data_IF_349540319166
#
_entry.id   IF_349540319166
#
_cell.length_a   1.000
_cell.length_b   1.000
_cell.length_c   1.000
_cell.angle_alpha   90.00
_cell.angle_beta   90.00
_cell.angle_gamma   90.00
#
_symmetry.space_group_name_H-M   'P 1'
#
loop_
_entity.id
_entity.type
_entity.pdbx_description
1 polymer ?
#
# COMPACT_ATOMS: atom_id res chain seq x y z
N UNK A 1 16.87 -7.97 17.46
CA UNK A 1 17.45 -6.48 17.65
C UNK A 1 18.69 -6.29 19.59
N UNK A 2 18.79 -7.00 19.98
CA UNK A 2 19.83 -7.37 20.88
C UNK A 2 21.37 -6.61 20.47
N UNK A 3 21.73 -6.73 19.70
CA UNK A 3 23.07 -5.45 18.96
C UNK A 3 22.53 -4.33 19.14
N UNK A 4 21.40 -3.95 18.54
CA UNK A 4 20.81 -2.60 18.33
C UNK A 4 20.80 -2.29 20.01
N UNK A 5 19.97 -2.91 21.00
CA UNK A 5 20.00 -2.36 22.19
C UNK A 5 21.05 -2.28 23.23
N UNK A 6 21.95 -2.82 23.08
CA UNK A 6 23.22 -2.89 23.50
C UNK A 6 24.19 -2.33 23.28
N UNK A 7 24.33 -1.93 21.79
CA UNK A 7 25.59 -0.97 20.94
C UNK A 7 25.66 0.14 20.74
N UNK A 8 23.94 0.42 20.32
CA UNK A 8 24.08 2.25 19.65
C UNK A 8 24.21 3.33 20.43
N UNK A 9 23.62 3.19 21.26
CA UNK A 9 23.92 4.24 22.89
C UNK A 9 25.02 4.19 23.52
N UNK A 10 25.88 3.36 23.37
CA UNK A 10 27.15 3.39 23.98
C UNK A 10 27.46 4.55 23.86
N UNK A 11 28.76 5.40 24.99
CA UNK A 11 29.15 6.71 24.70
C UNK A 11 29.17 7.70 24.56
N UNK A 12 27.43 7.30 24.07
CA UNK A 12 26.64 8.74 23.87
C UNK A 12 26.23 9.40 25.22
N UNK A 13 25.57 10.62 25.23
CA UNK A 13 24.82 11.72 26.32
C UNK A 13 23.56 10.79 27.00
N UNK A 14 23.40 11.34 27.96
CA UNK A 14 22.35 10.32 28.58
C UNK A 14 20.69 10.30 28.02
N UNK A 15 20.57 11.76 27.72
CA UNK A 15 19.54 12.35 27.03
C UNK A 15 19.31 11.73 25.85
N UNK A 16 20.66 10.97 25.09
CA UNK A 16 20.63 10.36 23.57
C UNK A 16 20.53 8.82 23.82
N UNK A 17 21.11 8.21 24.84
CA UNK A 17 21.19 6.82 25.49
C UNK A 17 19.09 6.98 25.39
N UNK A 18 18.79 7.70 26.66
CA UNK A 18 17.15 7.52 26.31
C UNK A 18 16.60 7.43 25.34
N UNK A 19 16.63 8.40 24.42
CA UNK A 19 16.05 8.87 23.41
C UNK A 19 16.10 7.67 22.10
N UNK A 20 17.32 7.11 22.05
CA UNK A 20 17.56 5.84 21.34
C UNK A 20 17.36 4.47 22.01
N UNK A 21 17.25 4.58 23.25
CA UNK A 21 16.03 3.19 24.20
C UNK A 21 14.83 3.01 24.11
N UNK A 22 14.04 4.73 24.02
CA UNK A 22 12.89 4.57 23.89
C UNK A 22 12.16 4.62 22.11
N UNK A 23 13.28 5.18 21.33
CA UNK A 23 12.84 4.42 20.10
C UNK A 23 12.60 3.07 19.44
N UNK A 24 13.66 2.15 19.98
CA UNK A 24 13.67 0.78 20.06
C UNK A 24 12.72 0.05 21.00
N UNK A 25 12.32 0.71 21.54
CA UNK A 25 11.16 -0.06 22.61
C UNK A 25 10.31 -0.12 21.61
N UNK A 26 9.48 1.59 21.32
CA UNK A 26 8.08 1.58 21.06
C UNK A 26 8.44 0.80 19.27
N UNK A 27 9.58 0.70 18.40
CA UNK A 27 10.05 0.23 17.12
C UNK A 27 9.46 -1.48 17.32
N UNK A 28 9.90 -2.17 18.68
CA UNK A 28 9.84 -3.33 19.00
C UNK A 28 8.49 -3.40 19.13
N UNK A 29 7.30 -2.56 19.78
CA UNK A 29 6.21 -2.56 20.53
C UNK A 29 5.29 -2.69 18.72
N UNK A 30 5.41 -1.76 18.13
CA UNK A 30 5.06 -2.22 16.37
C UNK A 30 5.34 -2.96 15.93
N UNK A 31 6.43 -3.44 15.81
CA UNK A 31 6.85 -5.14 15.48
C UNK A 31 5.83 -5.91 15.59
N UNK A 32 5.93 -6.38 16.89
CA UNK A 32 5.29 -7.34 17.39
C UNK A 32 3.46 -7.03 17.00
N UNK A 33 3.15 -6.12 17.35
CA UNK A 33 1.76 -5.43 16.82
C UNK A 33 1.17 -5.98 15.61
N UNK A 34 2.02 -5.69 14.78
CA UNK A 34 2.49 -5.89 13.35
C UNK A 34 2.12 -7.34 13.07
N UNK A 35 3.33 -8.16 13.70
CA UNK A 35 3.25 -9.55 13.74
C UNK A 35 1.89 -10.43 13.94
N UNK A 36 1.39 -9.71 14.87
CA UNK A 36 0.06 -10.32 15.64
C UNK A 36 -1.01 -9.91 14.39
N UNK A 37 -0.82 -8.62 13.96
CA UNK A 37 -1.98 -8.62 13.03
C UNK A 37 -1.48 -9.02 11.39
N UNK A 38 -0.84 -9.60 11.22
CA UNK A 38 -0.52 -10.27 10.09
C UNK A 38 -0.87 -11.61 10.34
N UNK A 39 -0.35 -12.45 11.49
CA UNK A 39 -0.79 -13.93 12.02
C UNK A 39 -2.19 -13.86 11.61
N UNK A 40 -3.08 -12.88 12.38
CA UNK A 40 -4.40 -12.82 12.48
C UNK A 40 -5.30 -12.95 10.53
N UNK A 41 -4.39 -12.19 10.10
CA UNK A 41 -4.95 -12.09 8.39
C UNK A 41 -4.51 -13.41 8.05
N UNK A 42 -3.30 -13.89 8.10
CA UNK A 42 -2.72 -14.96 7.26
C UNK A 42 -3.86 -16.28 8.06
N UNK A 43 -4.30 -16.21 9.14
CA UNK A 43 -5.25 -17.49 9.22
C UNK A 43 -6.50 -17.64 9.02
N UNK A 44 -7.19 -16.44 8.63
CA UNK A 44 -8.39 -16.12 8.31
C UNK A 44 -7.83 -16.75 6.69
N UNK A 45 -6.91 -16.46 5.81
CA UNK A 45 -6.70 -16.89 4.20
C UNK A 45 -6.19 -18.05 4.73
N UNK A 46 -5.82 -18.77 5.46
CA UNK A 46 -5.54 -20.19 5.21
C UNK A 46 -6.72 -20.81 5.87
N UNK A 47 -7.52 -20.27 6.68
CA UNK A 47 -9.30 -21.21 6.88
C UNK A 47 -9.78 -20.64 5.73
N UNK A 48 -10.16 -20.10 5.00
CA UNK A 48 -10.73 -19.67 3.81
C UNK A 48 -10.38 -20.54 2.53
N UNK A 49 -9.15 -20.98 3.00
CA UNK A 49 -8.58 -21.48 1.69
C UNK A 49 -9.03 -23.43 1.87
N UNK A 50 -8.76 -23.34 3.34
CA UNK A 50 -9.14 -24.84 3.88
C UNK A 50 -10.40 -25.45 3.76
N UNK A 51 -11.29 -24.13 4.27
CA UNK A 51 -12.84 -25.07 4.24
C UNK A 51 -13.65 -24.16 2.48
N UNK A 52 -12.49 -23.81 1.93
CA UNK A 52 -13.32 -23.52 0.43
C UNK A 52 -14.21 -22.21 0.53
N UNK A 53 -14.18 -21.56 1.59
CA UNK A 53 -14.74 -20.26 2.29
C UNK A 53 -14.42 -18.66 1.65
N UNK A 54 -14.94 -19.11 0.12
CA UNK A 54 -14.50 -17.31 0.02
C UNK A 54 -14.80 -16.24 0.62
N UNK A 55 -16.44 -16.60 0.35
CA UNK A 55 -17.11 -15.52 1.04
C UNK A 55 -16.98 -14.50 2.32
N UNK A 56 -16.13 -15.08 3.10
CA UNK A 56 -14.82 -14.45 3.80
C UNK A 56 -14.34 -13.19 3.81
N UNK A 57 -14.23 -13.14 2.48
CA UNK A 57 -13.04 -11.74 1.36
C UNK A 57 -14.07 -11.27 0.58
N UNK A 58 -13.63 -9.73 0.58
CA UNK A 58 -14.52 -8.74 -0.50
C UNK A 58 -13.47 -8.83 -1.42
N UNK A 59 -13.52 -8.40 -2.73
CA UNK A 59 -12.70 -8.03 -3.68
C UNK A 59 -13.48 -6.83 -4.41
N UNK A 60 -12.42 -6.34 -5.30
CA UNK A 60 -12.39 -4.86 -6.06
C UNK A 60 -11.72 -5.24 -7.21
N UNK A 61 -12.20 -5.91 -8.66
CA UNK A 61 -11.40 -5.49 -9.65
C UNK A 61 -11.35 -4.39 -11.03
N UNK A 62 -10.51 -3.74 -11.06
CA UNK A 62 -10.56 -2.27 -12.37
C UNK A 62 -10.07 -3.28 -13.39
N UNK A 63 -10.22 -3.56 -14.77
CA UNK A 63 -10.64 -3.83 -15.29
C UNK A 63 -9.68 -2.28 -16.55
N UNK A 64 -8.81 -2.53 -17.18
CA UNK A 64 -8.49 -1.54 -18.14
C UNK A 64 -7.68 -1.92 -19.37
N UNK A 65 -7.65 -1.20 -20.22
CA UNK A 65 -7.02 -1.41 -21.55
C UNK A 65 -5.49 -0.75 -21.46
N UNK A 66 -4.81 -1.00 -22.47
CA UNK A 66 -3.41 -0.36 -21.82
C UNK A 66 -2.37 -1.27 -22.08
N UNK A 67 -1.18 -0.79 -21.97
CA UNK A 67 0.09 -1.65 -22.26
C UNK A 67 0.71 -1.83 -20.62
N UNK A 68 0.78 -2.74 -19.91
CA UNK A 68 1.23 -3.34 -18.63
C UNK A 68 2.86 -2.84 -18.66
N UNK A 69 2.85 -1.80 -18.24
CA UNK A 69 4.55 -0.79 -17.91
C UNK A 69 4.56 -1.06 -16.77
N UNK A 70 3.43 -0.84 -16.00
CA UNK A 70 4.12 -1.08 -14.30
C UNK A 70 2.95 -2.15 -13.75
N UNK A 71 3.80 -2.72 -12.74
CA UNK A 71 3.32 -3.86 -11.85
C UNK A 71 3.45 -4.21 -11.01
N UNK A 72 2.70 -4.38 -9.51
CA UNK A 72 2.70 -4.05 -8.23
C UNK A 72 2.12 -4.85 -7.70
N UNK A 73 2.43 -5.60 -6.69
CA UNK A 73 1.61 -6.72 -5.47
C UNK A 73 2.12 -5.96 -4.55
N UNK A 74 1.00 -5.86 -3.05
CA UNK A 74 1.08 -5.87 -2.12
C UNK A 74 0.49 -5.92 -0.77
N UNK A 75 0.56 -6.03 0.48
CA UNK A 75 -0.46 -6.18 1.36
C UNK A 75 -0.36 -5.00 2.31
N UNK A 76 -1.09 -3.73 2.14
CA UNK A 76 -0.78 -2.65 3.30
C UNK A 76 -1.48 -2.47 4.82
N UNK A 77 -1.30 -1.40 5.71
CA UNK A 77 -1.89 -1.40 7.06
C UNK A 77 -2.79 -0.30 5.53
N UNK A 78 -4.72 -0.17 5.94
CA UNK A 78 -4.92 0.90 5.85
C UNK A 78 -5.09 2.19 6.81
N UNK A 79 -4.38 2.89 6.60
CA UNK A 79 -3.41 3.79 7.66
C UNK A 79 -4.49 5.20 7.42
N UNK A 80 -4.35 5.69 5.85
CA UNK A 80 -4.92 6.13 5.09
C UNK A 80 -5.41 5.88 3.93
N UNK A 81 -6.62 6.62 3.01
CA UNK A 81 -7.35 6.40 1.91
C UNK A 81 -6.39 7.11 1.04
N UNK A 82 -7.34 6.91 -0.40
CA UNK A 82 -6.81 7.71 -1.53
C UNK A 82 -7.36 8.99 -1.74
N UNK A 83 -8.01 9.47 -1.05
CA UNK A 83 -8.22 10.97 -0.93
C UNK A 83 -7.57 11.31 0.52
N UNK A 84 -6.46 10.72 1.34
CA UNK A 84 -5.56 11.39 2.16
C UNK A 84 -6.17 11.90 3.37
N UNK A 85 -7.51 10.94 3.56
CA UNK A 85 -8.58 10.84 4.66
C UNK A 85 -7.44 9.84 5.56
N UNK A 86 -6.75 10.36 7.12
CA UNK A 86 -6.42 9.36 8.11
C UNK A 86 -7.39 8.58 8.61
N UNK A 87 -7.77 6.72 8.55
CA UNK A 87 -8.67 6.27 8.57
C UNK A 87 -8.18 5.05 10.03
N UNK A 88 -7.09 5.23 10.05
CA UNK A 88 -6.32 4.60 11.58
C UNK A 88 -4.97 5.67 11.78
N UNK A 89 -4.59 5.28 13.08
CA UNK A 89 -3.53 5.93 13.76
C UNK A 89 -2.64 4.65 14.22
N UNK A 90 -1.07 4.57 12.93
CA UNK A 90 -0.80 3.48 13.47
C UNK A 90 0.78 3.35 14.47
N UNK A 91 0.62 4.50 14.93
CA UNK A 91 1.16 5.24 16.34
C UNK A 91 0.00 4.69 17.72
N UNK A 92 -1.48 4.81 17.57
CA UNK A 92 -2.20 4.03 18.57
C UNK A 92 -1.88 2.64 18.45
N UNK A 93 -1.32 1.43 19.42
CA UNK A 93 -1.18 0.37 18.95
C UNK A 93 -1.63 -0.75 19.67
N UNK A 94 -3.09 0.18 20.51
CA UNK A 94 -4.78 -0.02 21.07
C UNK A 94 -5.48 -0.31 20.05
N UNK A 95 -4.93 0.28 18.42
CA UNK A 95 -5.98 0.15 17.58
C UNK A 95 -5.71 -1.36 16.49
N UNK A 96 -6.28 -1.55 15.78
CA UNK A 96 -5.94 -2.81 14.81
C UNK A 96 -5.72 -1.92 13.81
N UNK A 97 -5.18 -2.27 13.26
CA UNK A 97 -5.08 -2.04 11.48
C UNK A 97 -5.25 -2.63 10.14
N UNK A 98 -6.75 -2.50 9.86
CA UNK A 98 -7.25 -3.51 8.54
C UNK A 98 -5.86 -3.26 7.63
N UNK A 99 -5.79 -4.66 7.03
CA UNK A 99 -4.90 -5.07 5.76
C UNK A 99 -5.76 -5.11 4.57
N UNK A 100 -5.24 -4.51 3.78
CA UNK A 100 -5.35 -4.53 2.28
C UNK A 100 -4.69 -5.08 1.15
N UNK A 101 -4.77 -5.90 0.22
CA UNK A 101 -4.13 -6.66 -0.63
C UNK A 101 -4.34 -5.85 -2.16
N UNK A 102 -3.18 -5.75 -2.54
CA UNK A 102 -3.35 -5.51 -4.33
C UNK A 102 -2.57 -6.24 -4.80
N UNK A 103 -3.08 -6.12 -6.42
CA UNK A 103 -2.19 -6.87 -7.16
C UNK A 103 -2.42 -5.78 -8.75
N UNK A 104 -1.75 -6.15 -9.65
CA UNK A 104 -1.85 -5.64 -10.50
C UNK A 104 -1.54 -6.90 -11.77
N UNK A 105 -2.14 -7.36 -12.91
CA UNK A 105 -2.19 -8.42 -13.36
C UNK A 105 -2.55 -7.91 -14.94
N UNK A 106 -2.00 -9.21 -15.56
CA UNK A 106 -2.41 -9.28 -16.86
C UNK A 106 -4.02 -9.66 -17.48
N UNK A 107 -4.59 -9.42 -18.30
CA UNK A 107 -5.82 -9.58 -19.13
C UNK A 107 -5.58 -10.06 -20.69
N UNK A 108 -6.68 -10.58 -20.91
CA UNK A 108 -6.76 -10.42 -22.56
C UNK A 108 -6.84 -9.49 -23.16
N UNK A 109 -7.12 -8.44 -22.41
CA UNK A 109 -7.81 -6.90 -23.48
C UNK A 109 -7.14 -5.97 -22.99
N UNK A 110 -5.98 -5.95 -21.55
CA UNK A 110 -5.26 -5.14 -20.74
C UNK A 110 -4.63 -5.76 -19.37
N UNK A 111 -4.73 -5.30 -18.85
CA UNK A 111 -5.05 -5.48 -17.41
C UNK A 111 -5.64 -5.37 -16.49
N UNK A 112 -5.74 -5.35 -15.20
CA UNK A 112 -6.56 -5.92 -13.93
C UNK A 112 -5.80 -5.02 -13.37
N UNK A 113 -6.73 -4.18 -12.10
CA UNK A 113 -5.67 -3.94 -10.17
C UNK A 113 -7.23 -4.33 -9.71
N UNK A 114 -6.49 -5.54 -8.54
CA UNK A 114 -7.17 -6.26 -7.63
C UNK A 114 -7.15 -5.71 -6.28
N UNK A 115 -7.80 -5.35 -5.86
CA UNK A 115 -7.90 -5.49 -3.90
C UNK A 115 -8.30 -6.35 -3.61
N UNK A 116 -7.82 -7.10 -2.88
CA UNK A 116 -8.55 -8.22 -1.69
C UNK A 116 -8.37 -7.75 0.01
N UNK A 117 -9.76 -7.93 0.65
CA UNK A 117 -9.49 -8.10 2.45
C UNK A 117 -10.56 -8.56 2.94
N UNK A 118 -10.36 -9.06 4.01
CA UNK A 118 -11.59 -9.49 4.54
C UNK A 118 -12.67 -8.73 4.53
N UNK A 119 -14.03 -9.47 4.37
CA UNK A 119 -15.03 -8.46 4.64
C UNK A 119 -15.77 -7.65 5.65
N UNK A 120 -14.86 -8.17 6.94
CA UNK A 120 -15.45 -7.22 7.63
C UNK A 120 -14.70 -6.36 8.37
N UNK A 121 -13.35 -5.93 7.39
CA UNK A 121 -12.39 -4.78 7.32
C UNK A 121 -12.49 -3.57 6.99
N UNK A 122 -13.17 -2.32 7.68
CA UNK A 122 -13.95 -1.30 7.08
C UNK A 122 -12.93 -0.47 6.86
N UNK A 123 -12.06 -0.56 7.05
CA UNK A 123 -10.67 0.34 6.75
C UNK A 123 -10.44 0.13 5.40
N UNK A 124 -10.34 -0.74 5.14
CA UNK A 124 -10.13 -1.48 4.15
C UNK A 124 -11.26 -1.53 3.08
N UNK A 125 -12.24 -1.79 2.92
CA UNK A 125 -13.44 -1.01 2.61
C UNK A 125 -13.69 0.41 2.27
N UNK A 126 -13.07 1.16 3.30
CA UNK A 126 -13.00 2.50 2.79
C UNK A 126 -12.25 2.81 2.37
N UNK A 127 -11.03 2.39 2.20
CA UNK A 127 -9.81 3.05 1.30
C UNK A 127 -10.41 2.27 -0.44
N UNK A 128 -10.97 1.35 -0.37
CA UNK A 128 -11.64 0.97 -1.98
C UNK A 128 -12.62 1.63 -2.33
N UNK A 129 -13.51 2.40 -1.79
CA UNK A 129 -14.30 2.92 -1.78
C UNK A 129 -14.14 4.59 -2.29
N UNK A 130 -12.44 4.65 -1.89
CA UNK A 130 -12.01 6.07 -1.92
C UNK A 130 -11.60 5.74 -3.45
N UNK A 131 -11.14 4.84 -3.81
CA UNK A 131 -10.50 4.92 -4.94
C UNK A 131 -11.64 4.48 -5.95
N UNK A 132 -13.10 4.25 -5.81
CA UNK A 132 -13.70 4.36 -6.68
C UNK A 132 -14.17 5.45 -6.84
N UNK A 133 -14.21 6.86 -5.97
CA UNK A 133 -14.29 8.51 -6.30
C UNK A 133 -13.52 9.05 -6.94
N UNK A 134 -12.22 8.35 -7.49
CA UNK A 134 -11.37 9.12 -8.11
C UNK A 134 -11.64 9.01 -9.93
N UNK A 135 -11.78 9.66 -10.27
CA UNK A 135 -11.97 9.60 -11.94
C UNK A 135 -11.31 9.10 -12.52
N UNK A 136 -12.15 8.22 -13.43
CA UNK A 136 -11.80 6.84 -14.17
C UNK A 136 -10.41 7.85 -15.43
N UNK A 137 -10.22 8.45 -16.07
CA UNK A 137 -9.02 9.57 -16.62
C UNK A 137 -8.10 9.07 -15.25
N UNK A 138 -7.98 9.31 -14.45
CA UNK A 138 -7.00 9.76 -13.04
C UNK A 138 -6.67 8.29 -12.29
N UNK A 139 -7.41 7.84 -12.64
CA UNK A 139 -6.93 6.00 -11.66
C UNK A 139 -5.92 5.65 -11.70
N UNK A 140 -5.45 5.73 -12.86
CA UNK A 140 -4.16 5.04 -13.20
C UNK A 140 -2.81 5.56 -12.85
N UNK A 141 -2.82 6.97 -12.94
CA UNK A 141 -2.11 7.62 -12.26
C UNK A 141 -2.09 8.10 -10.91
N UNK A 142 -2.55 7.99 -10.46
CA UNK A 142 -2.95 7.55 -8.95
C UNK A 142 -2.68 6.53 -8.45
N UNK A 143 -2.76 5.74 -8.84
CA UNK A 143 -2.91 4.49 -8.44
C UNK A 143 -1.53 3.69 -9.00
N UNK A 144 -0.62 4.13 -9.72
CA UNK A 144 1.21 4.26 -9.85
C UNK A 144 1.72 4.96 -9.02
N UNK A 145 1.25 5.95 -8.73
CA UNK A 145 1.75 7.03 -7.32
C UNK A 145 1.74 6.11 -5.99
N UNK A 146 0.66 5.45 -5.74
CA UNK A 146 0.60 4.66 -4.38
C UNK A 146 1.33 3.73 -4.70
N UNK A 147 0.94 2.92 -5.91
CA UNK A 147 1.94 2.32 -5.62
C UNK A 147 3.92 2.09 -5.44
N UNK A 148 4.09 3.35 -5.66
CA UNK A 148 5.46 3.07 -5.52
C UNK A 148 5.85 4.17 -4.49
N UNK A 149 4.63 4.83 -3.48
CA UNK A 149 5.04 5.35 -2.23
C UNK A 149 4.40 3.94 -1.51
N UNK A 150 3.94 3.02 -1.79
CA UNK A 150 3.30 2.35 -0.56
C UNK A 150 3.85 0.82 -0.65
N UNK A 151 4.91 0.27 -1.91
CA UNK A 151 5.09 -1.00 -2.21
C UNK A 151 6.49 -1.17 -2.70
N UNK A 152 7.18 -1.37 -1.82
CA UNK A 152 8.57 -1.82 -2.46
C UNK A 152 8.61 -3.00 -3.75
N UNK A 153 7.28 -3.71 -3.40
CA UNK A 153 7.26 -4.26 -4.44
C UNK A 153 6.64 -4.34 -5.76
N UNK A 154 7.35 -3.09 -6.42
CA UNK A 154 6.53 -2.60 -7.53
C UNK A 154 7.44 -2.60 -8.72
N UNK A 155 7.70 -3.02 -9.73
CA UNK A 155 8.27 -3.02 -11.09
C UNK A 155 7.82 -2.26 -12.07
N UNK A 156 8.52 -2.49 -13.44
CA UNK A 156 8.22 -1.26 -14.63
C UNK A 156 9.22 -1.79 -15.33
N UNK A 157 8.62 -1.69 -17.08
CA UNK A 157 9.53 -1.75 -17.93
C UNK A 157 10.22 -0.55 -18.13
N UNK A 158 11.84 -0.83 -18.72
CA UNK A 158 12.89 0.58 -18.92
C UNK A 158 12.21 1.33 -20.11
N UNK A 159 11.09 0.92 -20.65
CA UNK A 159 10.47 1.11 -21.93
C UNK A 159 9.57 2.43 -21.59
N UNK A 160 8.90 2.37 -20.58
CA UNK A 160 7.95 3.29 -19.82
C UNK A 160 8.94 3.92 -19.32
N UNK A 161 9.66 4.08 -18.52
CA UNK A 161 10.49 4.76 -17.51
C UNK A 161 11.15 5.68 -18.50
N UNK A 162 11.88 5.46 -19.03
CA UNK A 162 12.51 6.20 -20.72
C UNK A 162 11.95 7.25 -21.37
N UNK A 163 10.32 6.66 -21.56
CA UNK A 163 9.15 7.97 -22.37
C UNK A 163 8.61 8.39 -21.21
N UNK A 164 8.94 8.76 -19.57
CA UNK A 164 8.53 9.33 -18.84
C UNK A 164 9.34 10.76 -18.66
N UNK A 165 8.40 12.22 -18.89
CA UNK A 165 9.26 13.58 -18.80
C UNK A 165 10.08 13.50 -17.60
N UNK A 166 10.90 14.12 -17.74
CA UNK A 166 11.67 14.72 -16.35
C UNK A 166 11.27 15.06 -14.62
N UNK A 167 9.99 15.90 -15.15
CA UNK A 167 8.75 15.78 -14.46
C UNK A 167 8.28 14.38 -13.44
N UNK A 168 8.06 13.99 -14.48
CA UNK A 168 7.50 12.58 -13.60
C UNK A 168 8.57 11.27 -13.45
N UNK A 169 9.21 11.40 -13.74
CA UNK A 169 10.47 11.20 -13.07
C UNK A 169 10.96 10.91 -12.15
N UNK A 170 11.12 12.31 -11.49
CA UNK A 170 11.34 13.60 -10.11
C UNK A 170 10.31 12.80 -9.17
N UNK A 171 8.79 12.83 -10.05
CA UNK A 171 7.87 12.16 -8.86
C UNK A 171 8.03 11.41 -8.53
N UNK A 172 8.23 10.38 -9.41
CA UNK A 172 8.35 8.63 -8.64
C UNK A 172 9.57 8.62 -7.87
N UNK A 173 10.55 9.44 -8.11
CA UNK A 173 11.82 8.73 -7.58
C UNK A 173 11.80 9.32 -6.21
N UNK A 174 10.84 10.64 -6.14
CA UNK A 174 10.18 11.16 -4.48
C UNK A 174 9.55 9.73 -4.01
N UNK A 175 8.78 9.54 -4.25
CA UNK A 175 7.71 8.85 -4.11
C UNK A 175 8.23 7.24 -3.71
N UNK A 176 8.97 7.03 -4.18
CA UNK A 176 9.67 5.52 -3.99
C UNK A 176 11.30 5.63 -3.15
N UNK A 177 11.47 6.99 -2.90
CA UNK A 177 12.58 7.15 -1.25
C UNK A 177 11.79 7.54 -0.06
N UNK A 178 10.21 7.80 -0.09
CA UNK A 178 9.76 8.36 1.23
C UNK A 178 10.09 7.04 1.87
N UNK A 179 10.42 7.71 2.98
CA UNK A 179 10.32 6.84 4.22
C UNK A 179 9.34 6.22 5.08
N UNK A 180 7.72 7.12 4.90
CA UNK A 180 6.83 7.07 5.19
C UNK A 180 5.87 8.36 4.48
N UNK A 181 4.34 8.45 4.80
CA UNK A 181 3.38 8.97 3.88
C UNK A 181 2.74 9.32 5.21
N UNK A 182 2.65 10.86 5.33
CA UNK A 182 1.93 11.63 6.25
C UNK A 182 0.84 12.18 5.82
N UNK A 183 -0.17 11.74 4.78
CA UNK A 183 -1.22 11.65 4.21
C UNK A 183 -1.51 12.62 3.24
N UNK A 184 -2.50 13.21 2.36
CA UNK A 184 -2.69 13.90 1.92
C UNK A 184 -3.07 13.23 0.03
N UNK A 185 -4.08 13.83 -0.21
CA UNK A 185 -4.61 13.46 -1.53
C UNK A 185 -3.65 13.43 -2.97
N UNK A 186 -3.70 11.70 -3.11
CA UNK A 186 -2.73 11.91 -4.84
C UNK A 186 -3.64 12.78 -5.70
N UNK A 187 -2.49 13.28 -6.94
CA UNK A 187 -3.30 14.06 -7.81
C UNK A 187 -2.73 13.46 -9.30
N UNK A 188 -3.61 13.61 -10.47
CA UNK A 188 -3.31 13.18 -11.23
C UNK A 188 -2.30 14.20 -11.91
N UNK A 189 -1.34 13.56 -12.29
CA UNK A 189 -0.28 14.17 -13.33
C UNK A 189 -0.97 14.88 -14.30
N UNK A 190 -0.04 16.19 -14.45
CA UNK A 190 -1.14 17.03 -16.22
C UNK A 190 -0.60 15.85 -17.42
N UNK A 191 0.92 15.13 -17.52
CA UNK A 191 0.64 14.53 -18.17
C UNK A 191 0.99 12.95 -17.46
N UNK A 192 0.38 11.86 -18.11
CA UNK A 192 0.12 10.74 -17.48
C UNK A 192 1.26 9.90 -17.53
N UNK A 193 1.20 9.15 -15.91
CA UNK A 193 2.30 8.11 -15.73
C UNK A 193 1.73 6.70 -17.11
N UNK A 194 0.52 6.38 -16.95
CA UNK A 194 0.25 5.30 -17.65
C UNK A 194 -0.75 5.85 -18.85
N UNK A 195 -1.43 5.10 -19.77
CA UNK A 195 -2.08 4.89 -21.06
C UNK A 195 -3.27 4.07 -20.39
N UNK A 196 -3.58 3.82 -18.69
CA UNK A 196 -4.30 2.64 -18.75
C UNK A 196 -5.79 3.66 -18.89
N UNK A 197 -6.82 2.91 -19.02
CA UNK A 197 -8.12 3.35 -19.91
C UNK A 197 -9.20 2.13 -19.36
N UNK A 198 -9.69 2.90 -18.08
CA UNK A 198 -10.68 2.19 -17.12
C UNK A 198 -11.65 1.29 -18.40
N UNK A 199 -12.21 -0.05 -18.16
CA UNK A 199 -12.87 -0.39 -19.25
C UNK A 199 -13.96 -0.95 -18.34
N UNK A 200 -14.20 -1.71 -17.09
CA UNK A 200 -14.74 -1.91 -17.00
C UNK A 200 -14.75 -2.03 -15.18
N UNK A 201 -15.53 -2.56 -13.89
CA UNK A 201 -15.46 -2.46 -12.59
C UNK A 201 -16.11 -3.69 -12.12
N UNK A 202 -15.68 -4.83 -11.57
CA UNK A 202 -16.57 -5.81 -11.08
C UNK A 202 -16.21 -6.17 -9.39
N UNK A 203 -17.34 -6.11 -8.57
CA UNK A 203 -17.16 -6.95 -7.22
C UNK A 203 -17.15 -8.58 -7.16
N UNK A 204 -16.51 -9.08 -6.41
CA UNK A 204 -16.61 -10.36 -6.21
C UNK A 204 -16.42 -10.51 -4.89
#
# INVERSE_FOLDING_TARGET
MEFQRDMLDRGRSLDQQISIQMSIFKNLEGQRKSIEENDDVRQQFEDAISTGNYEKFSSRCYFFTGELEVVSSAILQCEFDFCGTQLTDLWDLDLDADLLSHSVMETESGGAIVFVWPSDAKNATRSVQSFDQIPTESKGDIFVQYCFLQSENTYFSKAWWNRLPPTNKDLIRRLANSLYYDGGAFKACDTKLVNWTMASVDTI
#
